data_IF_901741721184
#
_entry.id   IF_901741721184
#
_cell.length_a   1.000
_cell.length_b   1.000
_cell.length_c   1.000
_cell.angle_alpha   90.00
_cell.angle_beta   90.00
_cell.angle_gamma   90.00
#
_symmetry.space_group_name_H-M   'P 1'
#
loop_
_entity.id
_entity.type
_entity.pdbx_description
1 polymer ?
#
# COMPACT_ATOMS: atom_id res chain seq x y z
N UNK A 1 -5.74 0.54 -26.76
CA UNK A 1 -5.29 0.31 -25.39
C UNK A 1 -5.61 -0.67 -24.82
N UNK A 2 -4.23 -1.53 -24.78
CA UNK A 2 -3.51 -2.68 -24.19
C UNK A 2 -4.57 -3.31 -22.84
N UNK A 3 -5.67 -4.18 -22.79
CA UNK A 3 -6.79 -4.56 -21.98
C UNK A 3 -5.87 -5.22 -20.56
N UNK A 4 -4.72 -6.10 -21.20
CA UNK A 4 -3.46 -6.73 -19.84
C UNK A 4 -3.30 -5.68 -19.09
N UNK A 5 -2.21 -4.32 -19.68
CA UNK A 5 -1.88 -3.30 -19.24
C UNK A 5 -2.86 -2.40 -18.09
N UNK A 6 -3.86 -2.74 -19.06
CA UNK A 6 -5.04 -1.54 -17.80
C UNK A 6 -5.39 -3.04 -16.82
N UNK A 7 -6.06 -3.96 -17.32
CA UNK A 7 -5.88 -4.71 -15.59
C UNK A 7 -4.52 -4.61 -14.70
N UNK A 8 -3.40 -4.90 -15.19
CA UNK A 8 -2.22 -4.60 -14.65
C UNK A 8 -2.36 -3.41 -13.87
N UNK A 9 -2.58 -2.19 -14.30
CA UNK A 9 -2.61 -0.99 -13.36
C UNK A 9 -3.76 -0.80 -12.37
N UNK A 10 -5.25 -1.57 -12.95
CA UNK A 10 -5.86 -1.42 -11.98
C UNK A 10 -5.65 -2.81 -10.49
N UNK A 11 -5.18 -3.88 -10.81
CA UNK A 11 -4.70 -4.70 -9.54
C UNK A 11 -3.95 -4.08 -8.87
N UNK A 12 -2.67 -3.22 -8.96
CA UNK A 12 -2.04 -2.19 -8.61
C UNK A 12 -2.62 -1.25 -7.84
N UNK A 13 -3.72 -0.68 -8.27
CA UNK A 13 -4.59 0.39 -7.45
C UNK A 13 -5.00 -0.07 -6.44
N UNK A 14 -5.79 -1.18 -6.55
CA UNK A 14 -6.64 -1.88 -5.90
C UNK A 14 -5.80 -2.68 -4.64
N UNK A 15 -4.27 -2.89 -4.61
CA UNK A 15 -3.72 -3.75 -4.02
C UNK A 15 -2.99 -1.91 -2.92
N UNK A 16 -2.81 -0.82 -3.56
CA UNK A 16 -2.38 0.19 -2.77
C UNK A 16 -3.38 0.47 -1.51
N UNK A 17 -4.74 0.36 -2.30
CA UNK A 17 -5.70 1.42 -1.65
C UNK A 17 -6.08 0.28 -0.53
N UNK A 18 -5.97 -1.30 -0.42
CA UNK A 18 -6.04 -1.72 0.67
C UNK A 18 -4.96 -2.36 1.56
N UNK A 19 -3.96 -1.76 1.02
CA UNK A 19 -2.66 -1.38 1.80
C UNK A 19 -2.79 -0.63 2.80
N UNK A 20 -3.23 0.91 2.14
CA UNK A 20 -3.18 1.69 2.68
C UNK A 20 -4.59 1.71 3.87
N UNK A 21 -5.50 1.09 3.47
CA UNK A 21 -6.41 0.97 4.71
C UNK A 21 -6.26 -0.07 5.43
N UNK A 22 -5.11 -0.10 5.47
CA UNK A 22 -4.75 -1.55 6.50
C UNK A 22 -5.33 -2.75 6.37
N UNK A 23 -5.99 -2.82 5.55
CA UNK A 23 -6.43 -4.70 5.18
C UNK A 23 -5.65 -5.59 4.47
N UNK A 24 -4.77 -4.98 4.14
CA UNK A 24 -3.20 -6.07 3.25
C UNK A 24 -2.29 -5.23 3.97
N UNK A 25 -1.07 -6.36 4.37
CA UNK A 25 0.00 -6.24 5.03
C UNK A 25 1.03 -5.77 3.38
N UNK A 26 1.81 -5.00 3.15
CA UNK A 26 2.76 -4.69 2.54
C UNK A 26 3.09 -5.90 1.39
N UNK A 27 3.52 -7.20 1.88
CA UNK A 27 3.74 -8.18 1.15
C UNK A 27 2.79 -8.92 0.43
N UNK A 28 1.48 -8.72 1.13
CA UNK A 28 0.07 -9.79 0.79
C UNK A 28 -0.17 -8.90 -0.36
N UNK A 29 -0.36 -7.35 -0.39
CA UNK A 29 -0.40 -6.41 -1.65
C UNK A 29 0.48 -6.32 -2.72
N UNK A 30 2.11 -6.69 -2.50
CA UNK A 30 3.05 -6.83 -3.51
C UNK A 30 2.42 -7.94 -4.01
N UNK A 31 1.37 -9.55 -3.78
CA UNK A 31 1.50 -10.43 -4.53
C UNK A 31 -0.08 -10.48 -5.32
N UNK A 32 -0.56 -9.41 -4.76
CA UNK A 32 -2.51 -8.72 -5.17
C UNK A 32 -1.82 -8.05 -6.73
N UNK A 33 -1.16 -7.32 -6.19
CA UNK A 33 0.03 -6.39 -7.35
C UNK A 33 0.50 -7.33 -8.66
N UNK A 34 1.13 -8.62 -8.13
CA UNK A 34 1.18 -9.44 -9.11
C UNK A 34 3.07 -8.37 -9.14
N UNK A 35 3.87 -8.29 -8.23
CA UNK A 35 4.44 -7.42 -8.25
C UNK A 35 5.47 -8.12 -7.47
N UNK A 36 6.80 -7.89 -7.24
CA UNK A 36 7.96 -7.90 -5.52
C UNK A 36 7.28 -7.25 -5.11
N UNK A 37 7.74 -7.55 -3.56
CA UNK A 37 7.50 -6.71 -2.24
C UNK A 37 8.31 -5.23 -2.61
N UNK A 38 9.60 -5.41 -3.07
CA UNK A 38 10.56 -4.05 -3.39
C UNK A 38 10.07 -3.49 -5.02
N UNK A 39 9.14 -3.35 -5.57
CA UNK A 39 8.78 -2.97 -6.54
C UNK A 39 7.59 -2.59 -6.27
N UNK A 40 6.69 -3.20 -5.13
CA UNK A 40 5.71 -2.80 -4.98
C UNK A 40 5.76 -1.25 -4.02
N UNK A 41 6.52 -1.18 -3.36
CA UNK A 41 7.43 -0.13 -2.12
C UNK A 41 7.66 0.90 -2.59
N UNK A 42 8.42 0.68 -4.29
CA UNK A 42 8.66 1.74 -5.36
C UNK A 42 7.11 2.26 -5.41
N UNK A 43 6.16 1.44 -6.12
CA UNK A 43 5.03 1.56 -6.94
C UNK A 43 4.41 3.05 -5.66
N UNK A 44 4.29 2.65 -4.25
CA UNK A 44 3.59 3.45 -3.36
C UNK A 44 3.72 5.00 -3.74
N UNK A 45 4.79 5.45 -3.72
CA UNK A 45 5.23 6.55 -4.28
C UNK A 45 4.16 7.46 -5.06
N UNK A 46 3.99 6.54 -6.49
CA UNK A 46 3.25 6.86 -7.20
C UNK A 46 1.96 7.51 -6.90
N UNK A 47 1.85 6.93 -6.10
CA UNK A 47 -0.07 7.34 -5.05
C UNK A 47 0.07 7.69 -3.86
N UNK A 48 1.17 8.43 -3.81
CA UNK A 48 1.29 9.56 -2.30
C UNK A 48 1.27 8.33 -1.11
N UNK A 49 1.44 7.11 -1.29
CA UNK A 49 1.37 6.23 0.02
C UNK A 49 2.68 6.17 1.03
N UNK A 50 2.27 5.80 1.74
CA UNK A 50 3.89 5.83 2.65
C UNK A 50 4.08 4.32 2.85
N UNK A 51 5.28 3.81 2.43
CA UNK A 51 5.29 2.07 2.94
C UNK A 51 5.23 2.29 4.41
N UNK A 52 4.89 2.66 5.47
CA UNK A 52 5.39 2.64 6.75
C UNK A 52 3.60 2.59 6.85
N UNK A 53 3.05 1.59 7.11
CA UNK A 53 1.61 1.46 8.24
C UNK A 53 1.84 1.65 9.33
N UNK A 54 1.68 2.98 9.73
CA UNK A 54 1.00 3.41 10.98
C UNK A 54 -0.03 3.37 11.20
N UNK A 55 -1.05 2.76 12.27
CA UNK A 55 -2.01 2.73 12.40
C UNK A 55 -2.74 4.36 12.67
N UNK A 56 -3.73 4.98 12.30
CA UNK A 56 -4.28 5.82 13.02
C UNK A 56 -3.79 6.16 14.86
N UNK A 57 -4.40 4.46 15.37
CA UNK A 57 -4.22 4.36 16.73
C UNK A 57 -2.78 4.50 17.06
N UNK A 58 -1.54 4.04 16.44
CA UNK A 58 -0.20 4.13 16.53
C UNK A 58 -0.03 5.32 16.52
N UNK A 59 -0.20 6.19 15.92
CA UNK A 59 0.17 7.87 15.90
C UNK A 59 -0.58 8.60 16.92
N UNK A 60 -1.84 8.24 17.41
CA UNK A 60 -2.37 8.94 18.43
C UNK A 60 -1.99 8.18 20.00
N UNK A 61 -1.38 7.37 20.15
CA UNK A 61 -1.06 6.17 20.96
C UNK A 61 0.92 6.99 21.24
N UNK A 62 1.27 7.36 20.54
CA UNK A 62 2.92 7.78 20.42
C UNK A 62 2.44 9.19 21.00
N UNK A 63 1.32 10.21 19.97
CA UNK A 63 1.33 11.48 20.58
C UNK A 63 0.90 11.60 22.26
N UNK A 64 -0.14 10.42 22.96
CA UNK A 64 -0.24 10.69 24.07
C UNK A 64 1.03 10.46 25.09
N UNK A 65 1.89 9.56 24.77
CA UNK A 65 2.85 8.62 25.46
C UNK A 65 4.44 10.13 25.77
N UNK A 66 3.78 10.75 25.05
CA UNK A 66 4.92 12.41 24.98
C UNK A 66 4.32 13.19 25.69
N UNK A 67 3.00 13.07 26.47
CA UNK A 67 2.27 14.50 27.25
C UNK A 67 2.34 13.82 28.62
#
# INVERSE_FOLDING_TARGET
SDPAAFGARLRLAAAVKWFEMGLLSQGRAAEVAGLSRAAFVDALGGFGVSPFQYSAAEVLAEAARES
#
